data_IF_197873136377
#
_entry.id   IF_197873136377
#
_cell.length_a   1.000
_cell.length_b   1.000
_cell.length_c   1.000
_cell.angle_alpha   90.00
_cell.angle_beta   90.00
_cell.angle_gamma   90.00
#
_symmetry.space_group_name_H-M   'P 1'
#
loop_
_entity.id
_entity.type
_entity.pdbx_description
1 polymer ?
#
# COMPACT_ATOMS: atom_id res chain seq x y z
N UNK A 1 -16.02 14.76 54.22
CA UNK A 1 -17.17 15.12 53.84
C UNK A 1 -17.21 15.34 52.20
N UNK A 2 -16.80 14.38 51.65
CA UNK A 2 -18.19 14.02 50.22
C UNK A 2 -18.79 15.66 49.73
N UNK A 3 -18.74 15.54 48.34
CA UNK A 3 -18.78 14.90 47.39
C UNK A 3 -18.34 15.49 46.01
N UNK A 4 -17.49 15.08 44.69
CA UNK A 4 -17.88 13.81 43.98
C UNK A 4 -18.36 14.70 42.69
N UNK A 5 -17.65 15.14 41.70
CA UNK A 5 -18.63 15.13 40.45
C UNK A 5 -17.74 14.24 39.10
N UNK A 6 -17.57 13.43 39.41
CA UNK A 6 -16.83 12.55 37.97
C UNK A 6 -17.83 12.99 36.47
N UNK A 7 -17.15 13.37 35.82
CA UNK A 7 -17.40 13.75 34.24
C UNK A 7 -18.04 12.15 33.78
N UNK A 8 -18.88 12.17 32.98
CA UNK A 8 -18.89 10.65 32.43
C UNK A 8 -18.35 10.05 31.78
N UNK A 9 -18.50 8.66 31.97
CA UNK A 9 -18.32 7.78 31.07
C UNK A 9 -18.40 8.24 29.20
N UNK A 10 -17.16 8.24 28.36
CA UNK A 10 -17.21 8.19 27.19
C UNK A 10 -17.91 7.56 26.32
N UNK A 11 -19.36 7.80 25.59
CA UNK A 11 -20.50 7.19 24.96
C UNK A 11 -19.50 6.37 23.80
N UNK A 12 -20.39 5.68 23.64
CA UNK A 12 -20.99 4.66 22.57
C UNK A 12 -20.12 5.04 21.42
N UNK A 13 -20.04 3.77 20.48
CA UNK A 13 -19.26 3.58 19.21
C UNK A 13 -20.48 3.98 18.39
N UNK A 14 -21.09 4.87 18.74
CA UNK A 14 -22.35 5.01 17.64
C UNK A 14 -22.02 5.97 16.55
N UNK A 15 -21.07 6.40 16.03
CA UNK A 15 -20.12 6.93 14.78
C UNK A 15 -19.96 6.05 14.01
N UNK A 16 -19.71 4.57 14.36
CA UNK A 16 -18.51 3.47 13.83
C UNK A 16 -19.15 2.63 12.71
N UNK A 17 -20.02 3.55 11.65
CA UNK A 17 -19.70 2.70 10.04
C UNK A 17 -20.06 3.68 9.57
N UNK A 18 -18.71 4.83 9.05
CA UNK A 18 -18.86 5.87 7.65
C UNK A 18 -19.27 4.66 6.46
N UNK A 19 -20.10 4.40 6.28
CA UNK A 19 -20.94 3.63 5.17
C UNK A 19 -20.38 4.72 3.88
N UNK A 20 -20.63 6.35 3.86
CA UNK A 20 -20.34 7.11 3.48
C UNK A 20 -18.63 7.29 2.77
N UNK A 21 -18.71 7.16 1.77
CA UNK A 21 -17.76 7.48 0.81
C UNK A 21 -16.71 8.67 1.48
N UNK A 22 -15.85 8.58 1.95
CA UNK A 22 -14.82 9.90 1.72
C UNK A 22 -14.58 10.45 0.77
N UNK A 23 -14.98 12.08 0.98
CA UNK A 23 -14.48 12.68 0.16
C UNK A 23 -15.78 12.72 -1.55
N UNK A 24 -15.50 13.70 -2.42
CA UNK A 24 -16.41 13.81 -3.66
C UNK A 24 -15.96 12.90 -4.70
N UNK A 25 -17.01 12.71 -5.47
CA UNK A 25 -16.35 11.98 -7.25
C UNK A 25 -15.58 13.00 -7.97
N UNK A 26 -14.10 11.87 -8.08
CA UNK A 26 -13.47 12.42 -8.98
C UNK A 26 -13.39 11.80 -9.92
N UNK A 27 -12.06 12.46 -10.95
CA UNK A 27 -11.86 11.91 -12.34
C UNK A 27 -10.61 11.18 -11.97
N UNK A 28 -10.81 9.71 -12.79
CA UNK A 28 -9.70 8.76 -13.07
C UNK A 28 -8.61 9.74 -12.90
N UNK A 29 -7.12 9.28 -12.34
CA UNK A 29 -6.05 9.18 -12.13
C UNK A 29 -5.40 8.42 -13.15
N UNK A 30 -4.69 8.93 -14.18
CA UNK A 30 -4.30 8.32 -15.72
C UNK A 30 -2.73 8.90 -15.84
N UNK A 31 -2.01 7.89 -16.28
CA UNK A 31 -0.58 8.62 -16.70
C UNK A 31 -0.44 9.86 -17.23
N UNK A 32 -1.44 10.27 -18.14
CA UNK A 32 -1.32 11.85 -19.13
C UNK A 32 -1.53 12.20 -17.63
N UNK A 33 -2.53 12.15 -16.60
CA UNK A 33 -2.54 13.12 -15.07
C UNK A 33 -1.67 13.48 -14.59
N UNK A 34 -0.34 12.39 -14.62
CA UNK A 34 0.43 12.59 -14.26
C UNK A 34 1.94 13.76 -14.56
N UNK A 35 1.48 13.98 -15.92
CA UNK A 35 2.66 14.57 -16.68
C UNK A 35 1.85 15.81 -16.45
N UNK A 36 0.61 16.35 -16.63
CA UNK A 36 -0.32 17.28 -16.26
C UNK A 36 -0.05 18.07 -14.91
N UNK A 37 -0.07 17.12 -14.21
CA UNK A 37 0.46 17.73 -12.42
C UNK A 37 1.53 18.03 -12.05
N UNK A 38 2.84 17.35 -13.00
CA UNK A 38 4.48 18.12 -13.00
C UNK A 38 4.48 19.10 -13.82
N UNK A 39 3.86 19.67 -14.92
CA UNK A 39 3.34 20.70 -15.39
C UNK A 39 3.09 21.51 -15.07
N UNK A 40 1.86 21.72 -14.06
CA UNK A 40 1.11 22.48 -12.88
C UNK A 40 1.96 22.38 -12.06
N UNK A 41 3.13 21.70 -11.41
CA UNK A 41 3.65 21.47 -10.33
C UNK A 41 2.87 21.19 -9.28
N UNK A 42 1.67 20.53 -9.33
CA UNK A 42 1.00 19.85 -8.38
C UNK A 42 1.30 18.56 -8.07
N UNK A 43 2.13 18.56 -6.53
CA UNK A 43 2.13 17.61 -6.00
C UNK A 43 1.38 15.80 -6.27
N UNK A 44 2.17 14.58 -6.44
CA UNK A 44 1.90 13.99 -6.72
C UNK A 44 1.89 12.51 -5.64
N UNK A 45 0.69 12.44 -5.31
CA UNK A 45 0.32 11.82 -3.56
C UNK A 45 0.42 9.88 -4.22
N UNK A 46 1.29 9.20 -3.79
CA UNK A 46 1.61 7.98 -3.76
C UNK A 46 1.34 7.08 -2.48
N UNK A 47 0.35 6.26 -2.01
CA UNK A 47 0.75 5.12 -0.96
C UNK A 47 0.45 3.43 -1.61
N UNK A 48 1.07 2.69 -1.20
CA UNK A 48 0.99 1.24 -1.04
C UNK A 48 -0.28 0.78 -0.47
N UNK A 49 -0.85 -0.13 -0.87
CA UNK A 49 -2.31 -0.81 -0.68
C UNK A 49 -1.77 -2.62 -1.22
N UNK A 50 -2.38 -2.89 -0.07
CA UNK A 50 -2.09 -5.00 -0.98
C UNK A 50 -3.66 -5.80 -0.57
N UNK A 51 -4.51 -4.77 -0.07
CA UNK A 51 -6.06 -5.35 0.41
C UNK A 51 -7.59 -4.44 -0.61
N UNK A 52 -8.80 -5.34 -0.15
CA UNK A 52 -9.83 -4.22 -0.70
C UNK A 52 -9.98 -3.61 0.31
N UNK A 53 -10.06 -3.38 1.65
CA UNK A 53 -10.15 -2.18 2.86
C UNK A 53 -9.41 -1.47 2.87
N UNK A 54 -8.10 -1.70 3.28
CA UNK A 54 -7.42 -0.35 2.49
C UNK A 54 -7.40 0.07 1.31
N UNK A 55 -7.28 -0.24 0.19
CA UNK A 55 -7.28 0.13 -1.27
C UNK A 55 -8.58 1.39 -1.06
N UNK A 56 -9.26 0.94 -0.62
CA UNK A 56 -10.99 1.73 -0.44
C UNK A 56 -10.52 2.75 -0.16
N UNK A 57 -10.08 2.88 1.44
CA UNK A 57 -9.68 4.08 2.30
C UNK A 57 -8.65 5.09 1.37
N UNK A 58 -7.92 4.20 0.83
CA UNK A 58 -6.62 5.02 0.32
C UNK A 58 -6.97 6.17 -1.07
N UNK A 59 -8.08 5.23 -1.92
CA UNK A 59 -8.53 6.17 -3.47
C UNK A 59 -9.69 6.76 -2.80
N UNK A 60 -10.55 6.47 -1.75
CA UNK A 60 -11.55 7.38 -1.26
C UNK A 60 -11.12 8.91 -0.42
N UNK A 61 -9.71 8.61 0.11
CA UNK A 61 -8.77 9.73 0.43
C UNK A 61 -8.32 10.66 -0.84
N UNK A 62 -8.33 10.02 -2.03
CA UNK A 62 -7.89 10.73 -2.85
C UNK A 62 -6.96 10.66 -3.53
N UNK A 63 -5.70 9.99 -2.83
CA UNK A 63 -4.94 9.27 -3.50
C UNK A 63 -4.36 9.10 -4.97
N UNK A 64 -3.76 9.67 -5.25
CA UNK A 64 -3.23 10.19 -6.96
C UNK A 64 -3.11 8.60 -7.64
N UNK A 65 -1.95 7.67 -7.27
CA UNK A 65 -1.51 6.38 -7.18
C UNK A 65 -1.76 6.05 -6.10
N UNK A 66 -2.21 4.63 -6.45
CA UNK A 66 -2.38 3.01 -5.46
C UNK A 66 -1.01 2.38 -6.20
N UNK A 67 -0.17 1.60 -5.34
CA UNK A 67 0.98 0.92 -5.29
C UNK A 67 0.82 -0.36 -4.82
N UNK A 68 0.52 -1.49 -5.57
CA UNK A 68 0.45 -2.97 -5.01
C UNK A 68 2.16 -3.04 -4.96
N UNK A 69 3.00 -3.05 -4.24
CA UNK A 69 4.61 -3.01 -4.34
C UNK A 69 4.83 -4.30 -4.11
N UNK A 70 6.20 -4.85 -4.58
CA UNK A 70 6.54 -6.12 -3.80
C UNK A 70 6.72 -6.11 -2.41
N UNK A 71 7.04 -5.04 -1.53
CA UNK A 71 6.86 -4.90 -0.09
C UNK A 71 5.28 -5.47 0.30
N UNK A 72 4.83 -6.21 0.05
CA UNK A 72 3.66 -6.83 0.75
C UNK A 72 4.32 -8.24 1.05
N UNK A 73 5.92 -8.65 0.62
CA UNK A 73 6.56 -9.72 0.81
C UNK A 73 6.63 -9.71 2.59
N UNK A 74 7.39 -8.61 3.27
CA UNK A 74 7.74 -8.21 4.19
C UNK A 74 6.52 -7.87 5.27
N UNK A 75 5.95 -6.92 4.56
CA UNK A 75 4.62 -6.38 5.25
C UNK A 75 3.66 -7.31 5.44
N UNK A 76 2.54 -8.11 4.65
CA UNK A 76 1.84 -9.06 4.90
C UNK A 76 2.07 -10.39 4.52
N UNK A 77 2.91 -10.80 4.17
CA UNK A 77 3.52 -11.99 4.12
C UNK A 77 4.52 -12.48 5.40
N UNK A 78 4.95 -11.91 5.83
CA UNK A 78 6.40 -11.67 6.83
C UNK A 78 7.78 -12.76 6.76
N UNK A 79 7.73 -12.22 5.09
CA UNK A 79 8.92 -12.47 4.18
C UNK A 79 10.39 -11.57 4.85
N UNK A 80 11.12 -11.92 4.37
CA UNK A 80 13.16 -11.12 4.90
C UNK A 80 13.37 -9.98 4.58
N UNK A 81 12.77 -10.75 2.95
CA UNK A 81 12.84 -9.44 2.43
C UNK A 81 12.23 -9.36 0.55
N UNK A 82 12.02 -8.99 0.04
CA UNK A 82 10.96 -9.15 -1.63
C UNK A 82 11.73 -10.08 -2.37
N UNK A 83 12.81 -10.40 -2.51
CA UNK A 83 13.15 -11.73 -3.13
C UNK A 83 12.17 -12.53 -3.38
N UNK A 84 11.89 -13.30 -2.50
CA UNK A 84 10.96 -14.90 -2.36
C UNK A 84 9.37 -14.09 -2.72
N UNK A 85 8.74 -13.27 -3.51
CA UNK A 85 7.27 -13.04 -3.83
C UNK A 85 7.27 -13.29 -4.95
N UNK A 86 6.19 -14.22 -5.50
CA UNK A 86 6.19 -14.51 -6.57
C UNK A 86 5.19 -13.97 -7.09
N UNK A 87 5.15 -13.87 -8.66
CA UNK A 87 4.23 -13.11 -9.73
C UNK A 87 2.95 -13.73 -9.34
N UNK A 88 2.08 -14.74 -8.87
CA UNK A 88 0.86 -15.10 -8.35
C UNK A 88 0.52 -14.67 -6.74
N UNK A 89 1.50 -14.54 -6.01
CA UNK A 89 1.14 -13.74 -5.02
C UNK A 89 0.56 -12.09 -5.18
N UNK A 90 1.73 -11.68 -6.18
CA UNK A 90 1.37 -10.22 -6.89
C UNK A 90 0.31 -10.03 -6.95
N UNK A 91 -0.04 -11.24 -8.05
CA UNK A 91 -1.33 -11.27 -8.62
C UNK A 91 -2.22 -11.59 -7.99
N UNK A 92 -2.84 -12.73 -6.58
CA UNK A 92 -3.92 -12.28 -5.80
C UNK A 92 -3.87 -10.61 -5.16
N UNK A 93 -2.54 -9.98 -4.44
CA UNK A 93 -3.16 -8.68 -4.16
C UNK A 93 -3.32 -7.82 -5.01
N UNK A 94 -3.03 -7.65 -6.24
CA UNK A 94 -3.32 -6.65 -7.00
C UNK A 94 -5.22 -6.48 -7.82
N UNK A 95 -5.54 -8.06 -7.39
CA UNK A 95 -6.63 -8.56 -7.68
C UNK A 95 -7.77 -7.91 -6.74
N UNK A 96 -7.04 -8.33 -5.51
CA UNK A 96 -7.95 -7.49 -4.06
C UNK A 96 -7.96 -5.76 -4.08
N UNK A 97 -6.95 -5.40 -4.36
CA UNK A 97 -6.71 -3.90 -4.46
C UNK A 97 -8.04 -3.32 -5.59
N UNK A 98 -7.53 -4.19 -6.94
CA UNK A 98 -8.63 -3.10 -8.09
C UNK A 98 -10.03 -3.60 -7.59
N UNK A 99 -10.18 -4.27 -6.72
CA UNK A 99 -11.61 -4.28 -6.29
C UNK A 99 -12.08 -2.90 -5.35
N UNK A 100 -11.05 -2.27 -4.58
CA UNK A 100 -10.85 -1.49 -4.20
C UNK A 100 -11.02 -0.12 -4.54
N UNK A 101 -10.16 0.30 -5.78
CA UNK A 101 -9.50 1.19 -6.47
C UNK A 101 -10.49 1.61 -7.58
N UNK A 102 -11.12 3.02 -7.33
CA UNK A 102 -11.74 3.35 -8.34
C UNK A 102 -11.10 4.43 -9.60
N UNK A 103 -11.13 5.65 -8.59
CA UNK A 103 -10.10 6.83 -9.33
C UNK A 103 -8.34 6.43 -9.09
N UNK A 104 -7.66 6.11 -8.14
CA UNK A 104 -6.43 6.23 -8.26
C UNK A 104 -5.87 5.47 -9.73
N UNK A 105 -4.48 5.91 -9.91
CA UNK A 105 -3.97 5.55 -11.22
C UNK A 105 -3.63 3.62 -10.15
N UNK A 106 -4.01 2.43 -10.77
CA UNK A 106 -3.43 1.35 -9.72
C UNK A 106 -2.17 0.83 -10.52
N UNK A 107 -0.87 1.16 -10.03
CA UNK A 107 0.67 0.77 -10.50
C UNK A 107 0.63 -0.94 -9.04
N UNK A 108 1.37 -1.58 -10.04
CA UNK A 108 1.59 -3.19 -9.80
C UNK A 108 3.24 -3.47 -9.52
N UNK A 109 3.95 -3.33 -8.80
CA UNK A 109 5.42 -4.34 -9.21
C UNK A 109 5.42 -5.08 -9.54
N UNK A 110 6.60 -5.54 -11.14
CA UNK A 110 7.19 -6.98 -11.24
C UNK A 110 7.99 -7.15 -10.45
N UNK A 111 7.47 -8.82 -9.87
CA UNK A 111 8.47 -8.88 -8.38
C UNK A 111 9.90 -9.20 -9.11
N UNK A 112 10.99 -9.75 -8.37
CA UNK A 112 12.46 -9.90 -8.66
C UNK A 112 12.21 -11.79 -9.45
N UNK A 113 12.74 -11.72 -10.93
CA UNK A 113 13.40 -12.56 -11.66
C UNK A 113 11.91 -12.43 -12.72
N UNK A 114 10.55 -11.74 -12.47
CA UNK A 114 9.57 -11.49 -13.31
C UNK A 114 10.20 -11.01 -14.92
N UNK A 115 10.68 -10.16 -14.72
CA UNK A 115 11.43 -9.21 -15.96
C UNK A 115 13.08 -9.23 -16.10
N UNK A 116 13.48 -10.71 -15.53
CA UNK A 116 15.30 -10.24 -15.57
C UNK A 116 15.82 -11.36 -16.44
N UNK A 117 15.24 -12.33 -16.96
CA UNK A 117 15.88 -13.25 -17.78
C UNK A 117 15.49 -12.86 -19.60
N UNK A 118 14.40 -13.04 -19.97
CA UNK A 118 14.47 -12.39 -20.83
C UNK A 118 12.84 -11.25 -21.22
N UNK A 119 13.30 -10.51 -22.54
CA UNK A 119 11.98 -9.55 -22.58
C UNK A 119 10.69 -9.80 -22.79
N UNK A 120 10.56 -11.21 -23.45
CA UNK A 120 9.10 -11.90 -23.70
C UNK A 120 8.53 -12.11 -22.94
N UNK A 121 9.43 -13.02 -21.69
CA UNK A 121 9.26 -12.93 -19.98
C UNK A 121 8.32 -11.87 -19.50
N UNK A 122 9.14 -10.83 -19.96
CA UNK A 122 8.85 -9.50 -18.67
C UNK A 122 7.68 -9.16 -19.29
N UNK A 123 7.51 -8.81 -20.78
CA UNK A 123 5.91 -8.75 -21.49
C UNK A 123 4.96 -9.73 -21.12
N UNK A 124 4.91 -10.92 -21.14
CA UNK A 124 4.45 -12.03 -20.82
C UNK A 124 3.61 -12.07 -19.13
N UNK A 125 4.52 -11.15 -18.27
CA UNK A 125 4.24 -10.75 -17.02
C UNK A 125 3.44 -10.11 -16.75
N UNK A 126 3.57 -8.60 -17.04
CA UNK A 126 3.22 -7.10 -17.51
C UNK A 126 1.93 -7.68 -17.78
N UNK A 127 1.79 -8.47 -18.63
CA UNK A 127 0.03 -8.23 -19.32
C UNK A 127 -0.63 -8.99 -18.53
N UNK A 128 -0.02 -10.28 -17.77
CA UNK A 128 -0.73 -10.84 -16.74
C UNK A 128 -1.05 -9.57 -15.62
N UNK A 129 -0.18 -8.83 -15.07
CA UNK A 129 -0.30 -7.77 -14.17
C UNK A 129 -2.17 -7.07 -14.82
N UNK A 130 -2.03 -6.87 -15.78
CA UNK A 130 -2.91 -5.89 -16.09
C UNK A 130 -4.39 -6.65 -16.85
N UNK A 131 -4.34 -7.99 -17.80
CA UNK A 131 -5.05 -8.67 -17.99
C UNK A 131 -5.96 -9.01 -16.86
N UNK A 132 -5.18 -10.41 -15.98
CA UNK A 132 -5.79 -10.93 -14.91
C UNK A 132 -5.66 -10.45 -13.68
N UNK A 133 -5.19 -9.42 -13.20
CA UNK A 133 -5.21 -8.33 -11.84
C UNK A 133 -5.76 -7.27 -12.22
N UNK A 134 -5.71 -6.24 -13.30
CA UNK A 134 -6.47 -5.19 -13.33
C UNK A 134 -5.92 -4.27 -13.01
N UNK A 135 -4.54 -4.10 -13.26
CA UNK A 135 -3.22 -2.91 -13.21
C UNK A 135 -2.88 -2.48 -14.23
N UNK A 136 -3.03 -1.24 -14.22
CA UNK A 136 -2.63 -0.03 -15.21
C UNK A 136 -1.49 0.49 -15.35
N UNK A 137 -0.69 -0.20 -14.85
CA UNK A 137 0.78 0.04 -15.28
C UNK A 137 1.28 -0.91 -14.03
N UNK A 138 2.39 -0.93 -14.61
CA UNK A 138 3.43 -1.86 -13.93
C UNK A 138 4.77 -0.99 -13.46
N UNK A 139 5.47 -1.04 -12.28
CA UNK A 139 6.62 -0.76 -11.73
C UNK A 139 7.73 -1.77 -11.53
N UNK A 140 9.15 -1.29 -12.54
CA UNK A 140 10.55 -2.09 -12.51
C UNK A 140 11.17 -1.75 -12.21
N UNK A 141 12.09 -2.35 -11.77
CA UNK A 141 13.66 -2.02 -10.81
C UNK A 141 14.60 -1.56 -11.53
N UNK A 142 15.37 -0.74 -11.90
CA UNK A 142 16.37 -0.48 -12.97
C UNK A 142 16.69 0.31 -13.62
N UNK A 143 17.82 1.46 -13.73
CA UNK A 143 18.26 2.17 -15.30
C UNK A 143 18.35 1.87 -16.36
N UNK A 144 19.51 2.18 -17.00
CA UNK A 144 20.18 2.10 -18.61
C UNK A 144 19.99 0.58 -18.68
N UNK A 145 20.54 -0.33 -17.56
CA UNK A 145 20.75 -1.98 -18.04
C UNK A 145 19.24 -2.29 -18.10
N UNK A 146 18.13 -1.90 -18.14
CA UNK A 146 17.03 -2.46 -17.90
C UNK A 146 15.80 -1.90 -18.79
N UNK A 147 16.29 -0.84 -19.73
CA UNK A 147 15.72 0.25 -20.71
C UNK A 147 15.39 -0.73 -22.31
N UNK A 148 15.89 -1.77 -22.43
CA UNK A 148 15.51 -2.28 -23.34
C UNK A 148 14.46 -3.48 -23.71
N UNK A 149 14.36 -4.26 -22.30
CA UNK A 149 13.13 -4.68 -21.75
C UNK A 149 12.07 -4.00 -21.08
N UNK A 150 11.80 -3.03 -20.85
CA UNK A 150 11.05 -1.69 -20.69
C UNK A 150 10.55 -0.83 -21.41
N UNK A 151 11.06 -0.59 -23.00
CA UNK A 151 10.77 -0.80 -24.20
C UNK A 151 9.50 -1.64 -24.46
N UNK A 152 10.62 -2.90 -24.49
CA UNK A 152 9.52 -3.88 -25.04
C UNK A 152 8.22 -4.27 -23.87
N UNK A 153 8.24 -3.93 -22.73
CA UNK A 153 6.42 -4.07 -22.26
C UNK A 153 5.81 -2.74 -22.99
N UNK A 154 6.52 -1.10 -23.13
CA UNK A 154 6.12 -0.14 -23.63
C UNK A 154 5.55 -0.45 -25.14
N UNK A 155 6.15 -1.02 -25.70
CA UNK A 155 5.74 -1.55 -27.04
C UNK A 155 4.50 -2.29 -26.98
N UNK A 156 4.14 -3.04 -26.02
CA UNK A 156 3.40 -3.83 -25.62
C UNK A 156 1.79 -3.00 -25.37
N UNK A 157 1.88 -1.76 -24.97
CA UNK A 157 1.25 -0.58 -24.47
C UNK A 157 0.49 -0.56 -23.34
N UNK A 158 1.61 -1.65 -22.52
CA UNK A 158 1.53 -1.78 -21.15
C UNK A 158 2.24 -0.36 -20.37
N UNK A 159 1.95 0.58 -19.44
CA UNK A 159 2.55 1.63 -19.04
C UNK A 159 3.50 1.03 -17.96
N UNK A 160 4.94 1.71 -18.00
CA UNK A 160 6.49 1.32 -16.82
C UNK A 160 6.15 2.58 -15.82
N UNK A 161 6.22 1.89 -14.75
CA UNK A 161 6.92 3.09 -13.66
C UNK A 161 8.69 2.42 -13.42
N UNK A 162 9.19 3.19 -14.30
CA UNK A 162 10.98 3.12 -13.34
C UNK A 162 11.06 2.82 -11.57
N UNK A 163 12.00 2.40 -11.71
CA UNK A 163 12.49 2.63 -10.40
C UNK A 163 14.48 2.57 -10.26
N UNK A 164 14.82 3.94 -9.74
CA UNK A 164 16.13 3.76 -9.32
C UNK A 164 16.31 4.21 -8.14
N UNK A 165 17.64 4.19 -7.77
CA UNK A 165 18.36 4.58 -6.38
C UNK A 165 18.44 3.34 -5.80
N UNK A 166 17.79 3.43 -4.49
CA UNK A 166 17.97 1.96 -3.70
C UNK A 166 16.99 1.12 -4.46
N UNK A 167 17.16 0.23 -5.54
CA UNK A 167 16.15 -0.60 -5.84
C UNK A 167 16.28 -1.93 -4.75
N UNK A 168 15.30 -2.32 -3.95
CA UNK A 168 15.61 -3.83 -3.13
C UNK A 168 15.39 -4.92 -3.69
N UNK A 169 15.24 -5.13 -4.66
CA UNK A 169 15.09 -6.47 -5.47
C UNK A 169 16.57 -6.97 -6.35
N UNK A 170 17.51 -5.42 -5.95
CA UNK A 170 18.92 -5.35 -5.85
C UNK A 170 19.43 -5.80 -4.41
N UNK A 171 18.42 -6.30 -3.26
CA UNK A 171 19.55 -6.00 -2.09
C UNK A 171 20.51 -7.08 -1.98
N UNK A 172 20.96 -7.71 -2.49
CA UNK A 172 22.18 -8.92 -2.18
C UNK A 172 23.53 -8.51 -3.06
N UNK A 173 22.78 -7.68 -3.84
CA UNK A 173 23.98 -6.87 -4.96
C UNK A 173 24.87 -5.63 -3.77
N UNK A 174 23.66 -4.88 -3.41
CA UNK A 174 24.01 -3.89 -2.72
C UNK A 174 24.55 -4.35 -1.21
N UNK A 175 24.28 -5.05 -0.38
CA UNK A 175 24.94 -5.74 0.61
C UNK A 175 23.80 -4.67 1.56
N UNK A 176 22.50 -5.03 1.38
CA UNK A 176 21.59 -4.05 2.29
C UNK A 176 21.02 -3.40 1.71
N UNK A 177 20.16 -2.43 2.85
CA UNK A 177 19.48 -1.49 2.46
C UNK A 177 20.52 -0.20 2.27
N UNK A 178 21.08 0.28 1.68
CA UNK A 178 21.95 1.69 1.90
C UNK A 178 21.39 2.48 0.74
N UNK A 179 21.54 4.00 1.35
CA UNK A 179 21.78 5.41 0.91
C UNK A 179 22.29 5.14 -0.91
N UNK A 180 21.82 5.46 -1.51
CA UNK A 180 22.38 5.25 -2.93
C UNK A 180 22.89 7.00 -3.55
N UNK A 181 24.05 6.96 -4.29
CA UNK A 181 24.15 8.71 -4.98
C UNK A 181 25.00 8.97 -4.05
N UNK A 182 26.05 8.64 -3.28
CA UNK A 182 26.88 9.15 -2.51
C UNK A 182 28.52 9.76 -3.03
N UNK A 183 28.68 9.15 -4.40
CA UNK A 183 29.87 9.96 -4.66
C UNK A 183 29.20 10.35 -6.54
N UNK A 184 30.15 11.17 -6.75
CA UNK A 184 30.02 11.56 -8.48
C UNK A 184 30.02 10.70 -9.35
N UNK A 185 30.52 9.16 -9.45
CA UNK A 185 30.49 8.31 -10.13
C UNK A 185 29.00 7.78 -10.30
N UNK A 186 28.61 7.54 -8.73
CA UNK A 186 27.23 7.19 -8.44
C UNK A 186 26.16 8.25 -8.67
N UNK A 187 26.24 9.36 -8.54
CA UNK A 187 25.47 10.21 -9.49
C UNK A 187 25.31 10.72 -10.56
N UNK A 188 26.26 11.00 -11.19
CA UNK A 188 26.39 10.49 -12.56
C UNK A 188 25.69 9.09 -13.26
N UNK A 189 25.97 8.31 -13.14
CA UNK A 189 24.98 7.16 -13.27
C UNK A 189 23.82 7.27 -12.97
N UNK A 190 22.63 7.64 -11.55
CA UNK A 190 21.52 8.23 -11.49
C UNK A 190 21.11 8.79 -12.43
N UNK A 191 22.20 9.60 -12.65
CA UNK A 191 21.71 10.75 -13.59
C UNK A 191 21.45 9.96 -15.34
N UNK A 192 22.47 8.95 -15.57
CA UNK A 192 22.09 8.88 -16.94
C UNK A 192 20.74 7.92 -17.13
N UNK A 193 20.88 6.57 -15.91
CA UNK A 193 19.75 6.16 -15.43
C UNK A 193 18.35 6.59 -15.94
N UNK A 194 18.08 7.82 -15.20
CA UNK A 194 16.90 8.51 -14.99
C UNK A 194 16.58 8.95 -16.31
N UNK A 195 17.65 9.84 -17.07
CA UNK A 195 17.65 10.55 -18.48
C UNK A 195 17.15 8.71 -19.54
N UNK A 196 18.06 8.02 -19.38
CA UNK A 196 17.50 6.38 -20.06
C UNK A 196 15.98 6.42 -19.93
N UNK A 197 15.50 6.28 -18.38
CA UNK A 197 14.14 5.96 -18.78
C UNK A 197 13.12 7.05 -18.92
N UNK A 198 13.34 8.19 -19.10
CA UNK A 198 12.58 9.56 -19.60
C UNK A 198 12.69 9.52 -21.09
N UNK A 199 13.89 8.74 -21.84
CA UNK A 199 13.71 8.91 -23.23
C UNK A 199 13.03 7.45 -23.13
N UNK A 200 12.78 6.82 -22.74
CA UNK A 200 12.43 5.22 -22.51
C UNK A 200 10.45 5.65 -22.70
N UNK A 201 10.34 6.59 -22.47
CA UNK A 201 9.34 6.80 -22.18
C UNK A 201 8.08 6.43 -20.96
N UNK A 202 8.95 5.95 -19.85
CA UNK A 202 7.98 5.78 -18.49
C UNK A 202 7.15 7.11 -18.11
N UNK A 203 6.20 6.12 -17.68
CA UNK A 203 5.13 6.90 -17.14
C UNK A 203 5.26 8.08 -15.82
N UNK A 204 6.01 7.13 -15.24
CA UNK A 204 6.89 8.15 -13.53
C UNK A 204 8.44 7.36 -13.50
N UNK A 205 8.77 7.76 -12.79
CA UNK A 205 10.42 7.07 -12.04
C UNK A 205 10.38 7.56 -10.57
N UNK A 206 10.40 6.38 -9.53
CA UNK A 206 10.08 6.40 -8.50
C UNK A 206 12.25 6.55 -8.18
N UNK A 207 12.05 7.34 -7.26
CA UNK A 207 13.55 7.83 -7.10
C UNK A 207 13.52 7.56 -5.23
N UNK A 208 14.47 6.14 -4.85
CA UNK A 208 14.77 5.56 -4.00
C UNK A 208 15.96 5.63 -3.11
N UNK A 209 15.69 6.56 -1.71
CA UNK A 209 17.03 6.45 -0.96
C UNK A 209 17.66 6.95 -1.65
N UNK A 210 18.47 8.27 -2.30
CA UNK A 210 19.20 9.18 -2.72
C UNK A 210 18.85 10.35 -2.27
N UNK A 211 20.69 10.86 -1.75
CA UNK A 211 20.37 12.68 -1.28
C UNK A 211 19.47 13.49 -1.94
N UNK A 212 18.66 14.25 -1.25
CA UNK A 212 17.60 15.07 -1.84
C UNK A 212 18.50 16.29 -3.06
N UNK A 213 19.71 16.66 -2.87
CA UNK A 213 20.62 17.44 -3.81
C UNK A 213 20.13 16.64 -4.86
N UNK A 214 20.46 15.22 -5.31
CA UNK A 214 20.53 14.44 -6.32
C UNK A 214 18.92 14.08 -7.05
N UNK A 215 17.82 13.88 -5.95
CA UNK A 215 16.62 14.03 -6.47
C UNK A 215 16.36 15.57 -7.00
N UNK A 216 16.51 16.85 -6.83
CA UNK A 216 16.45 17.55 -6.83
C UNK A 216 17.16 18.02 -8.63
N UNK A 217 18.12 17.52 -8.67
CA UNK A 217 18.90 17.39 -10.19
C UNK A 217 18.22 16.48 -10.92
N UNK A 218 18.02 15.18 -10.63
CA UNK A 218 16.90 14.37 -11.61
C UNK A 218 15.97 14.61 -11.94
N UNK A 219 15.11 15.32 -11.29
CA UNK A 219 13.79 15.77 -11.50
C UNK A 219 13.95 16.90 -11.84
N UNK A 220 14.36 17.89 -12.48
CA UNK A 220 14.93 18.99 -12.89
C UNK A 220 15.05 18.78 -14.42
N UNK A 221 16.18 17.87 -14.77
CA UNK A 221 16.27 17.44 -15.92
C UNK A 221 15.39 16.32 -16.70
N UNK A 222 14.61 15.69 -15.88
CA UNK A 222 13.65 14.62 -17.00
C UNK A 222 12.25 15.30 -17.06
N UNK A 223 11.49 14.99 -18.21
CA UNK A 223 9.95 15.49 -18.49
C UNK A 223 9.18 14.50 -17.40
N UNK A 224 9.58 13.51 -16.97
CA UNK A 224 8.77 12.31 -16.72
C UNK A 224 8.63 12.49 -15.10
N UNK A 225 7.53 12.54 -14.94
CA UNK A 225 6.93 12.63 -13.21
C UNK A 225 8.01 11.89 -12.48
N UNK A 226 8.82 12.60 -11.25
CA UNK A 226 9.35 11.67 -10.22
C UNK A 226 8.87 11.42 -8.82
N UNK A 227 8.72 10.51 -8.54
CA UNK A 227 7.99 9.88 -7.16
C UNK A 227 9.15 9.51 -6.17
N UNK A 228 9.48 10.54 -4.78
CA UNK A 228 10.41 10.47 -4.27
C UNK A 228 9.56 9.53 -2.91
N UNK A 229 10.82 8.61 -2.79
CA UNK A 229 10.94 7.66 -1.17
C UNK A 229 12.30 8.33 -0.37
N UNK A 230 12.00 8.49 0.47
CA UNK A 230 13.64 9.07 1.24
C UNK A 230 14.65 10.03 0.25
N UNK A 231 14.17 10.54 -0.95
CA UNK A 231 15.01 11.56 -1.74
C UNK A 231 14.81 12.97 -1.42
N UNK A 232 13.87 13.50 -0.64
CA UNK A 232 13.70 14.64 -0.48
C UNK A 232 12.45 15.64 -0.94
N UNK A 233 12.05 16.68 -0.92
CA UNK A 233 11.06 17.49 -1.00
C UNK A 233 10.88 17.57 -2.49
N UNK A 234 12.03 17.33 -2.96
CA UNK A 234 12.01 18.01 -4.80
C UNK A 234 11.66 17.39 -5.76
N UNK A 235 11.28 16.36 -5.34
CA UNK A 235 10.43 15.15 -6.56
C UNK A 235 8.90 16.00 -6.50
N UNK A 236 8.67 15.29 -7.90
CA UNK A 236 7.47 15.65 -8.39
C UNK A 236 6.00 15.59 -7.85
N UNK A 237 6.53 14.03 -7.24
CA UNK A 237 5.43 13.29 -5.93
C UNK A 237 6.41 12.90 -4.88
N UNK A 238 5.48 12.12 -4.22
CA UNK A 238 5.97 10.96 -2.98
C UNK A 238 5.09 9.81 -2.88
N UNK A 239 5.81 8.81 -1.98
CA UNK A 239 5.35 7.32 -1.44
C UNK A 239 6.04 7.45 -0.41
N UNK A 240 4.87 6.75 0.30
CA UNK A 240 5.48 5.82 1.36
C UNK A 240 4.45 3.84 1.45
N UNK A 241 5.11 3.28 1.80
CA UNK A 241 4.20 2.10 2.58
C UNK A 241 3.50 2.35 3.66
N UNK A 242 2.28 1.68 3.11
CA UNK A 242 1.06 2.05 4.06
C UNK A 242 1.66 2.14 5.84
N UNK A 243 1.86 0.73 5.77
CA UNK A 243 1.93 0.30 6.79
C UNK A 243 3.23 1.07 7.81
N UNK A 244 4.19 1.75 7.05
CA UNK A 244 5.25 2.26 7.75
C UNK A 244 4.36 3.80 7.99
N UNK A 245 3.26 4.41 7.54
CA UNK A 245 2.78 5.53 7.73
C UNK A 245 1.26 5.22 9.08
N UNK A 246 1.01 4.07 9.14
CA UNK A 246 0.33 3.67 10.15
C UNK A 246 0.85 2.52 11.26
N UNK A 247 2.12 2.65 11.39
CA UNK A 247 2.99 1.93 12.43
C UNK A 247 2.62 0.66 12.29
N UNK A 248 2.39 -0.06 11.49
CA UNK A 248 2.15 -1.78 11.64
C UNK A 248 3.31 -2.20 10.57
N UNK A 249 4.10 -1.60 11.02
CA UNK A 249 6.24 -1.92 10.41
C UNK A 249 6.55 -2.67 11.54
N UNK A 250 6.48 -3.48 12.18
CA UNK A 250 7.03 -4.48 13.38
C UNK A 250 8.93 -4.89 13.71
N UNK A 251 9.33 -3.70 12.34
CA UNK A 251 11.15 -3.01 12.70
C UNK A 251 11.52 -2.01 12.75
N UNK A 252 12.48 -1.48 12.62
CA UNK A 252 13.07 -0.23 13.03
C UNK A 252 12.74 0.99 11.38
N UNK A 253 11.81 1.70 12.28
CA UNK A 253 11.57 2.97 10.77
C UNK A 253 12.79 3.07 10.03
N UNK A 254 12.73 3.46 8.72
CA UNK A 254 13.97 3.96 7.95
C UNK A 254 13.82 5.36 8.60
N UNK A 255 14.83 6.44 8.57
CA UNK A 255 14.63 7.74 8.80
C UNK A 255 14.19 8.70 7.48
N UNK A 256 13.44 8.06 6.62
CA UNK A 256 12.51 8.80 6.14
C UNK A 256 10.86 8.75 6.32
N UNK A 257 10.67 8.19 6.76
CA UNK A 257 9.31 7.38 7.29
C UNK A 257 8.66 8.33 8.42
N UNK A 258 7.64 9.02 8.13
CA UNK A 258 7.09 9.84 9.08
C UNK A 258 5.70 8.98 9.16
N UNK A 259 5.27 8.38 10.49
CA UNK A 259 4.22 8.36 11.26
C UNK A 259 3.10 8.94 11.10
N UNK A 260 2.07 8.52 10.63
CA UNK A 260 0.63 9.74 10.86
C UNK A 260 -0.30 8.99 11.79
N UNK A 261 -0.33 7.85 11.99
CA UNK A 261 -1.35 7.04 12.99
C UNK A 261 -0.26 5.85 13.62
N UNK A 262 -1.21 5.55 14.78
CA UNK A 262 -0.68 4.01 15.35
C UNK A 262 -1.74 2.86 15.02
N UNK A 263 -1.82 2.36 14.30
CA UNK A 263 -2.79 1.45 14.23
C UNK A 263 -2.42 0.15 14.85
N UNK A 264 -1.31 -0.31 15.17
CA UNK A 264 -0.53 -1.19 16.05
C UNK A 264 -1.49 -0.70 17.66
N UNK A 265 -0.77 0.30 18.24
CA UNK A 265 -1.21 0.37 19.91
C UNK A 265 -3.52 -0.07 19.34
N UNK A 266 -4.04 0.43 18.16
CA UNK A 266 -5.66 0.87 18.44
C UNK A 266 -5.88 -0.62 18.02
N UNK A 267 -5.02 -1.55 17.37
CA UNK A 267 -5.68 -3.34 17.01
C UNK A 267 -4.99 -3.98 17.97
N UNK A 268 -4.20 -3.60 18.80
CA UNK A 268 -3.59 -3.94 19.95
C UNK A 268 -4.48 -4.13 21.44
N UNK A 269 -4.93 -2.29 21.74
CA UNK A 269 -5.94 -2.16 22.76
C UNK A 269 -7.46 -2.66 22.41
N UNK A 270 -7.79 -2.59 21.50
CA UNK A 270 -9.07 -3.51 20.89
C UNK A 270 -9.08 -5.13 21.01
N UNK A 271 -7.85 -5.94 20.57
CA UNK A 271 -8.02 -7.06 21.14
C UNK A 271 -7.86 -7.32 22.63
N UNK A 272 -7.51 -6.08 23.05
CA UNK A 272 -7.10 -6.68 24.60
C UNK A 272 -8.46 -6.48 25.54
N UNK A 273 -9.38 -5.27 24.95
CA UNK A 273 -10.83 -5.20 25.34
C UNK A 273 -11.81 -6.34 24.98
N UNK A 274 -11.13 -6.80 23.62
CA UNK A 274 -12.69 -7.89 23.61
C UNK A 274 -12.23 -9.05 24.38
N UNK A 275 -10.75 -9.31 24.77
CA UNK A 275 -10.71 -10.47 25.88
C UNK A 275 -10.94 -9.64 27.06
N UNK A 276 -11.05 -8.94 27.91
CA UNK A 276 -11.53 -8.38 28.98
C UNK A 276 -13.25 -8.79 29.36
N UNK A 277 -13.59 -8.00 27.98
CA UNK A 277 -15.26 -7.87 27.79
C UNK A 277 -15.84 -9.63 28.13
N UNK A 278 -14.93 -10.64 27.42
CA UNK A 278 -14.93 -11.98 27.02
C UNK A 278 -14.75 -12.73 28.32
N UNK A 279 -13.64 -12.63 29.18
CA UNK A 279 -13.64 -13.07 30.35
C UNK A 279 -14.30 -12.59 31.39
N UNK A 280 -14.74 -11.57 31.68
CA UNK A 280 -15.71 -10.50 32.71
C UNK A 280 -17.38 -10.90 32.50
N UNK A 281 -17.45 -11.61 30.90
CA UNK A 281 -19.09 -11.47 30.91
C UNK A 281 -19.37 -10.69 30.31
N UNK A 282 -18.98 -9.71 30.23
CA UNK A 282 -19.97 -8.59 29.71
C UNK A 282 -19.64 -8.56 28.52
N UNK A 283 -19.31 -9.19 27.32
CA UNK A 283 -19.82 -9.96 25.45
C UNK A 283 -19.77 -10.96 25.50
N UNK A 284 -20.43 -11.58 24.87
CA UNK A 284 -22.03 -10.74 24.21
C UNK A 284 -23.03 -10.23 25.72
N UNK A 285 -23.10 -9.27 25.66
CA UNK A 285 -24.27 -8.54 26.53
C UNK A 285 -25.64 -9.05 25.75
N UNK A 286 -26.43 -8.98 26.53
CA UNK A 286 -28.15 -9.44 26.66
C UNK A 286 -28.64 -8.68 25.24
N UNK A 287 -27.99 -7.19 25.00
CA UNK A 287 -28.46 -6.44 23.87
C UNK A 287 -28.12 -7.29 22.63
N UNK A 288 -26.47 -7.95 22.96
CA UNK A 288 -25.91 -8.32 21.64
C UNK A 288 -25.89 -9.69 21.62
N UNK A 289 -27.60 -10.29 22.42
CA UNK A 289 -27.74 -11.79 22.48
C UNK A 289 -29.25 -11.57 21.85
N UNK A 290 -29.47 -12.72 20.99
CA UNK A 290 -30.82 -13.37 20.25
C UNK A 290 -31.67 -14.28 21.67
N UNK A 291 -33.09 -13.59 21.44
CA UNK A 291 -33.75 -14.27 22.68
C UNK A 291 -35.12 -15.36 21.68
N UNK A 292 -35.27 -16.31 22.44
CA UNK A 292 -36.12 -17.13 22.31
C UNK A 292 -37.81 -16.20 22.02
N UNK A 293 -38.55 -16.64 20.82
CA UNK A 293 -39.75 -16.18 20.95
C UNK A 293 -40.72 -16.16 22.76
N UNK A 294 -41.75 -15.57 23.22
CA UNK A 294 -42.12 -15.76 24.66
C UNK A 294 -42.79 -16.63 24.02
N UNK A 295 -43.60 -17.43 23.31
CA UNK A 295 -44.19 -18.86 23.23
C UNK A 295 -43.15 -19.90 23.51
N UNK A 296 -42.02 -20.21 22.66
CA UNK A 296 -41.16 -20.77 22.52
C UNK A 296 -40.54 -21.16 24.32
N UNK A 297 -40.04 -19.96 25.27
CA UNK A 297 -39.79 -19.76 26.24
C UNK A 297 -40.64 -20.26 27.08
N UNK A 298 -42.24 -20.25 27.04
CA UNK A 298 -43.02 -20.64 28.04
C UNK A 298 -43.03 -22.39 27.82
N UNK A 299 -42.91 -22.89 26.93
CA UNK A 299 -42.96 -24.30 26.06
C UNK A 299 -41.70 -24.59 27.21
N UNK A 300 -40.42 -24.64 27.08
CA UNK A 300 -38.98 -24.37 27.47
C UNK A 300 -39.19 -24.87 28.93
N UNK A 301 -40.19 -24.17 29.55
CA UNK A 301 -39.90 -24.26 31.11
C UNK A 301 -40.74 -25.70 31.52
N UNK A 302 -41.70 -25.92 30.26
CA UNK A 302 -42.68 -26.98 30.52
C UNK A 302 -41.84 -28.24 30.43
N UNK A 303 -40.98 -28.19 29.37
CA UNK A 303 -39.95 -29.63 29.25
C UNK A 303 -39.08 -29.85 30.07
N UNK A 304 -38.41 -28.65 30.65
CA UNK A 304 -37.33 -28.71 31.88
C UNK A 304 -38.09 -29.05 33.31
N UNK A 305 -38.89 -29.09 33.74
CA UNK A 305 -40.02 -29.30 34.29
C UNK A 305 -40.19 -30.92 34.65
N UNK A 306 -40.37 -31.55 33.39
CA UNK A 306 -40.85 -33.19 32.88
C UNK A 306 -38.97 -33.79 33.27
N UNK A 307 -38.29 -32.59 32.75
CA UNK A 307 -36.96 -33.67 32.88
C UNK A 307 -36.22 -33.67 33.99
N UNK A 308 -36.70 -32.52 35.01
CA UNK A 308 -35.99 -33.06 36.85
C UNK A 308 -36.92 -33.81 37.19
N UNK A 309 -38.33 -34.28 36.67
CA UNK A 309 -39.36 -35.20 37.35
C UNK A 309 -38.90 -36.59 37.34
N UNK A 310 -38.39 -36.85 35.97
CA UNK A 310 -37.46 -37.77 35.90
C UNK A 310 -36.21 -38.34 36.03
N UNK A 311 -35.46 -37.46 36.87
CA UNK A 311 -34.26 -37.62 37.66
C UNK A 311 -34.49 -37.73 39.24
#
# INVERSE_FOLDING_TARGET
>A
MHTGSIRPAGGALEDIVSLTPIGEPRRKITTATLREKKLHRDPITCLTAYDYATARLVDEAGIDIVLVGDSLAMTMLGYENTLSVTVDEMLHHVRAVRRGVKDALLVADMPYGSYHETADEAVHNAARFVKEAGAEAVKMEGGEKRVDVIRRVIDAEIPVAGHIGLTPQSVNVMGGYKVQGKTLNAIEQLMRDAVALDRAGVACIYLEGIPREVAALITAEVETPTIGIGAGPDCDGQVLVFHDLVNLTFGHAAKFVRRYGDAAALITQSVLSFKADVASHQFPSDAESYHLPKDTQSGLETVLQRKRAMR
#
